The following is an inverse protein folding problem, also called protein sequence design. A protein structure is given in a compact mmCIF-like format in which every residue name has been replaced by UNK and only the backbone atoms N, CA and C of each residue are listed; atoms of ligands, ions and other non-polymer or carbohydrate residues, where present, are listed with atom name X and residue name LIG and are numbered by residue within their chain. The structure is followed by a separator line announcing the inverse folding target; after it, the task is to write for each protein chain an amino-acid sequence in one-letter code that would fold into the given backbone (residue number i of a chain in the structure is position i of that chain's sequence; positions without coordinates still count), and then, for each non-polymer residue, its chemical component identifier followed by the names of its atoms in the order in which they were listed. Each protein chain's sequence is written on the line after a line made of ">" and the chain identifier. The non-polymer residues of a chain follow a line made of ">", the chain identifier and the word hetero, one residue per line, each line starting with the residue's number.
data_IF_883122795227
#
_entry.id   IF_883122795227
#
_cell.length_a   1.000
_cell.length_b   1.000
_cell.length_c   1.000
_cell.angle_alpha   90.00
_cell.angle_beta   90.00
_cell.angle_gamma   90.00
#
_symmetry.space_group_name_H-M   'P 1'
#
loop_
_entity.id
_entity.type
_entity.pdbx_description
1 polymer ?
#
# COMPACT_ATOMS: atom_id res chain seq x y z
N UNK A 1 6.77 9.38 -13.22
CA UNK A 1 5.84 8.44 -13.27
C UNK A 1 5.74 7.52 -14.34
N UNK A 2 6.71 6.66 -14.36
CA UNK A 2 6.48 5.58 -15.51
C UNK A 2 5.12 4.87 -15.88
N UNK A 3 4.93 5.33 -17.68
CA UNK A 3 3.60 4.56 -17.70
C UNK A 3 3.51 3.37 -17.49
N UNK A 4 2.52 2.94 -16.74
CA UNK A 4 2.33 1.33 -16.79
C UNK A 4 1.26 0.22 -17.94
N UNK A 5 1.98 -0.15 -18.28
CA UNK A 5 1.42 -1.56 -19.57
C UNK A 5 -0.03 -1.56 -18.92
N UNK A 6 -0.61 -2.06 -20.28
CA UNK A 6 -2.07 -2.23 -20.47
C UNK A 6 -2.39 -3.80 -19.42
N UNK A 7 -2.62 -3.94 -18.51
CA UNK A 7 -2.94 -4.87 -17.25
C UNK A 7 -1.90 -5.13 -16.00
N UNK A 8 -0.54 -4.07 -16.04
CA UNK A 8 0.28 -4.28 -15.05
C UNK A 8 -1.16 -3.41 -13.84
N UNK A 9 -0.49 -4.16 -12.94
CA UNK A 9 -0.64 -3.32 -11.49
C UNK A 9 0.25 -1.96 -10.69
N UNK A 10 -0.55 -1.16 -10.48
CA UNK A 10 -0.26 0.06 -9.98
C UNK A 10 -0.34 0.07 -8.86
N UNK A 11 1.30 0.44 -7.90
CA UNK A 11 1.57 0.09 -6.86
C UNK A 11 1.53 2.05 -6.30
N UNK A 12 0.47 2.24 -6.08
CA UNK A 12 0.33 3.54 -5.64
C UNK A 12 -0.69 3.55 -3.77
N UNK A 13 -0.01 4.29 -3.07
CA UNK A 13 -0.64 4.35 -2.03
C UNK A 13 -1.13 6.00 -1.77
N UNK A 14 -2.70 6.49 -1.74
CA UNK A 14 -2.62 7.70 -1.43
C UNK A 14 -3.17 7.87 0.38
N UNK A 15 -3.00 9.23 0.50
CA UNK A 15 -3.61 9.31 1.99
C UNK A 15 -3.61 11.07 2.01
N UNK A 16 -4.13 11.27 3.06
CA UNK A 16 -3.62 12.32 3.97
C UNK A 16 -2.90 12.92 5.14
N UNK A 17 -1.78 13.95 4.94
CA UNK A 17 -0.97 14.19 6.04
C UNK A 17 -1.61 14.67 7.11
N UNK A 18 -1.22 15.11 8.12
CA UNK A 18 -1.76 15.63 9.40
C UNK A 18 -2.26 17.18 9.50
N UNK A 19 -1.88 17.75 8.23
CA UNK A 19 -2.55 18.85 7.63
C UNK A 19 -3.37 18.75 7.07
N UNK A 20 -4.04 17.41 6.34
CA UNK A 20 -5.34 17.45 5.12
C UNK A 20 -4.71 17.76 4.16
N UNK A 21 -3.24 17.63 3.57
CA UNK A 21 -2.57 17.46 2.63
C UNK A 21 -2.94 16.01 1.42
N UNK A 22 -2.95 16.03 0.59
CA UNK A 22 -3.15 14.88 -0.24
C UNK A 22 -1.70 14.46 -0.51
N UNK A 23 -1.26 13.07 -0.24
CA UNK A 23 -0.57 12.37 -0.53
C UNK A 23 -0.18 11.20 -1.03
N UNK A 24 0.60 11.04 -1.92
CA UNK A 24 0.80 9.41 -2.25
C UNK A 24 2.38 9.00 -2.09
N UNK A 25 2.06 7.91 -2.15
CA UNK A 25 3.61 7.06 -1.99
C UNK A 25 3.44 6.34 -3.32
N UNK A 26 4.09 6.59 -4.34
CA UNK A 26 4.52 5.85 -5.24
C UNK A 26 5.49 5.28 -5.50
N UNK A 27 5.53 3.71 -5.60
CA UNK A 27 6.16 2.65 -5.43
C UNK A 27 6.09 1.69 -6.49
N UNK A 28 5.91 2.34 -7.55
CA UNK A 28 6.00 1.31 -8.81
C UNK A 28 7.76 1.18 -9.65
N UNK A 29 8.23 1.99 -8.88
CA UNK A 29 10.02 1.95 -9.56
C UNK A 29 10.65 0.90 -8.88
N UNK A 30 10.99 0.04 -9.42
CA UNK A 30 12.03 -0.71 -8.74
C UNK A 30 13.18 -1.50 -9.63
N UNK A 31 14.34 -1.60 -9.18
CA UNK A 31 14.34 -0.87 -7.58
C UNK A 31 14.19 0.54 -7.37
N UNK A 32 13.50 1.20 -6.38
CA UNK A 32 13.74 2.70 -5.94
C UNK A 32 14.73 3.18 -5.84
N UNK A 33 14.82 4.67 -6.35
CA UNK A 33 15.92 5.63 -6.25
C UNK A 33 16.83 5.54 -4.98
N UNK A 34 16.08 5.81 -3.88
CA UNK A 34 15.82 5.17 -2.01
C UNK A 34 16.54 4.62 -1.28
N UNK A 35 16.63 3.27 -2.72
CA UNK A 35 16.98 1.79 -2.36
C UNK A 35 17.51 1.12 -2.69
N UNK A 36 18.52 1.54 -3.82
CA UNK A 36 19.12 1.33 -4.94
C UNK A 36 19.78 -0.24 -5.04
N UNK A 37 20.21 -0.46 -3.79
CA UNK A 37 20.66 -2.03 -2.90
C UNK A 37 19.75 -2.74 -3.07
N UNK A 38 18.46 -2.70 -3.27
CA UNK A 38 17.48 -3.40 -2.87
C UNK A 38 16.34 -3.78 -4.13
N UNK A 39 16.45 -5.32 -4.51
CA UNK A 39 16.24 -5.96 -5.90
C UNK A 39 14.29 -5.80 -5.24
N UNK A 40 14.27 -5.26 -4.25
CA UNK A 40 12.56 -4.99 -3.74
C UNK A 40 12.46 -4.35 -2.27
N UNK A 41 11.85 -3.44 -2.14
CA UNK A 41 10.90 -3.25 -0.78
C UNK A 41 9.59 -4.75 -0.37
N UNK A 42 9.59 -4.79 0.69
CA UNK A 42 8.42 -6.16 1.20
C UNK A 42 7.11 -5.47 1.22
N UNK A 43 6.96 -4.10 1.60
CA UNK A 43 5.93 -3.12 1.68
C UNK A 43 4.64 -3.15 0.96
N UNK A 44 5.17 -3.09 -0.52
CA UNK A 44 4.58 -2.88 -1.74
C UNK A 44 4.29 -4.00 -2.17
N UNK A 45 4.45 -4.99 -1.52
CA UNK A 45 4.17 -6.75 -1.71
C UNK A 45 2.95 -7.34 -1.19
N UNK A 46 2.65 -6.12 -0.10
CA UNK A 46 1.38 -6.79 1.04
C UNK A 46 0.36 -6.94 0.44
N UNK A 47 -0.13 -7.92 0.42
CA UNK A 47 -1.67 -8.22 0.11
C UNK A 47 -2.73 -7.72 0.34
N UNK A 48 -4.40 -7.70 -0.28
CA UNK A 48 -5.44 -6.79 0.18
C UNK A 48 -5.90 -8.28 0.93
N UNK A 49 -6.19 -7.60 2.20
CA UNK A 49 -7.45 -8.49 2.38
C UNK A 49 -8.56 -7.28 3.70
N UNK A 50 -9.39 -6.81 3.10
CA UNK A 50 -10.94 -5.98 3.63
C UNK A 50 -10.95 -6.83 4.97
N UNK A 51 -11.84 -8.67 4.41
CA UNK A 51 -12.44 -9.09 5.46
C UNK A 51 -11.42 -9.23 6.86
N UNK A 52 -10.15 -10.24 6.70
CA UNK A 52 -9.48 -10.14 7.65
C UNK A 52 -8.37 -10.05 7.48
N UNK A 53 -7.71 -8.47 7.52
CA UNK A 53 -6.64 -7.67 7.60
C UNK A 53 -5.37 -7.91 9.37
N UNK A 54 -4.59 -8.89 9.05
CA UNK A 54 -3.75 -8.36 9.87
C UNK A 54 -2.46 -7.45 10.02
N UNK A 55 -2.26 -6.76 9.18
CA UNK A 55 -2.19 -5.37 9.50
C UNK A 55 -2.67 -4.32 9.27
N UNK A 56 -2.18 -3.40 10.24
CA UNK A 56 -2.90 -1.76 9.64
C UNK A 56 -2.12 -0.64 9.60
N UNK A 57 -1.94 -0.04 8.24
CA UNK A 57 -1.11 0.94 8.18
C UNK A 57 -1.52 2.40 9.04
N UNK A 58 -0.55 2.91 9.23
CA UNK A 58 -0.37 4.00 10.16
C UNK A 58 0.36 4.91 9.52
N UNK A 59 -0.03 6.28 9.59
CA UNK A 59 1.33 7.31 9.40
C UNK A 59 1.86 7.55 10.86
N UNK A 60 3.12 8.03 10.67
CA UNK A 60 3.92 8.65 11.34
C UNK A 60 5.19 9.26 10.84
N UNK A 61 5.63 10.23 12.04
CA UNK A 61 6.79 11.14 11.61
C UNK A 61 7.75 10.83 12.67
N UNK A 62 9.13 11.12 12.27
CA UNK A 62 10.01 10.27 13.30
C UNK A 62 10.55 11.90 12.95
N UNK A 63 11.80 11.91 14.71
CA UNK A 63 11.82 12.97 15.27
C UNK A 63 13.26 14.03 14.56
N UNK A 64 13.39 13.28 13.56
CA UNK A 64 14.26 14.03 12.32
C UNK A 64 13.98 13.78 11.08
N UNK A 65 12.49 13.32 11.00
CA UNK A 65 11.81 13.48 9.38
C UNK A 65 10.50 14.02 9.28
N UNK A 66 10.69 15.21 8.80
CA UNK A 66 9.23 15.96 8.34
C UNK A 66 8.12 15.12 7.52
N UNK A 67 8.56 14.09 7.00
CA UNK A 67 7.88 13.50 5.80
C UNK A 67 6.97 12.36 6.69
N UNK A 68 5.85 12.68 5.82
CA UNK A 68 5.08 11.23 6.54
C UNK A 68 5.47 9.87 5.95
N UNK A 69 5.44 9.13 7.03
CA UNK A 69 5.83 7.41 6.71
C UNK A 69 4.67 6.62 6.85
N UNK A 70 4.26 5.57 6.03
CA UNK A 70 3.41 4.56 6.06
C UNK A 70 4.12 3.71 7.03
N UNK A 71 3.43 3.56 8.49
CA UNK A 71 4.26 2.01 8.94
C UNK A 71 2.98 0.81 9.12
N UNK A 72 3.54 -0.48 8.59
CA UNK A 72 2.56 -1.01 8.92
C UNK A 72 2.30 -1.91 10.18
N UNK A 73 1.55 -1.58 11.06
CA UNK A 73 1.66 -2.58 12.68
C UNK A 73 0.73 -3.79 12.62
N UNK A 74 1.26 -5.28 12.75
CA UNK A 74 0.37 -6.09 13.04
C UNK A 74 -0.86 -5.85 14.46
N UNK A 75 -2.15 -5.97 13.82
CA UNK A 75 -3.18 -5.59 15.00
C UNK A 75 -3.91 -6.83 15.50
N UNK A 76 -3.00 -8.27 15.62
CA UNK A 76 -3.26 -9.60 16.30
C UNK A 76 -1.68 -10.17 15.99
N UNK A 77 -1.77 -10.99 17.14
CA UNK A 77 -0.04 -12.18 16.67
C UNK A 77 -0.33 -12.77 15.38
N UNK A 78 0.56 -13.29 15.03
CA UNK A 78 1.10 -13.59 13.59
C UNK A 78 1.50 -14.68 13.83
N UNK A 79 1.38 -15.77 13.42
CA UNK A 79 2.22 -17.16 13.39
C UNK A 79 2.99 -16.95 12.26
N UNK A 80 3.86 -18.02 12.41
CA UNK A 80 4.66 -18.31 11.33
C UNK A 80 4.25 -18.55 9.84
N UNK A 81 4.67 -18.06 8.80
CA UNK A 81 4.16 -18.66 7.55
C UNK A 81 2.67 -18.07 7.16
N UNK A 82 1.71 -17.13 8.06
CA UNK A 82 0.83 -16.70 7.96
C UNK A 82 1.21 -15.17 7.18
N UNK A 83 0.42 -15.24 5.87
CA UNK A 83 0.59 -14.38 4.66
C UNK A 83 0.25 -12.70 5.40
N UNK A 84 0.89 -11.98 5.19
CA UNK A 84 0.65 -10.57 5.72
C UNK A 84 -0.53 -9.69 4.78
N UNK A 85 -1.33 -9.12 5.26
CA UNK A 85 -2.52 -8.63 4.62
C UNK A 85 -2.91 -7.31 5.82
N UNK A 86 -3.28 -6.60 4.53
CA UNK A 86 -3.87 -4.89 4.98
C UNK A 86 -5.05 -4.54 4.31
N UNK A 87 -6.58 -3.93 4.67
CA UNK A 87 -7.32 -3.48 3.91
C UNK A 87 -6.67 -1.72 3.12
N UNK A 88 -6.80 -2.05 1.81
CA UNK A 88 -6.07 -1.11 1.05
C UNK A 88 -7.02 0.53 0.77
N UNK A 89 -8.20 0.28 1.34
CA UNK A 89 -9.32 1.37 1.52
C UNK A 89 -10.14 1.44 0.04
N UNK A 90 -9.71 0.54 -0.71
CA UNK A 90 -10.81 0.23 -2.05
C UNK A 90 -11.94 0.09 -2.01
N UNK A 91 -13.43 0.01 -2.86
CA UNK A 91 -14.08 -0.58 -2.96
C UNK A 91 -14.35 -0.69 -4.63
N UNK A 92 -15.51 -1.25 -4.94
CA UNK A 92 -15.79 -1.49 -6.55
C UNK A 92 -16.33 0.00 -6.83
N UNK A 93 -16.97 0.82 -6.42
CA UNK A 93 -17.21 2.30 -6.51
C UNK A 93 -15.31 2.95 -6.58
N UNK A 94 -14.27 2.72 -6.51
CA UNK A 94 -13.24 3.17 -6.25
C UNK A 94 -13.13 2.85 -7.84
N UNK A 95 -12.67 2.11 -8.48
CA UNK A 95 -12.55 2.05 -10.13
C UNK A 95 -13.70 2.56 -11.25
N UNK A 96 -14.47 3.86 -11.25
CA UNK A 96 -14.97 4.18 -11.95
C UNK A 96 -15.96 3.49 -13.01
N UNK A 97 -16.03 2.35 -12.83
CA UNK A 97 -16.17 1.37 -13.60
C UNK A 97 -14.94 -0.08 -14.13
N UNK A 98 -14.39 0.61 -14.16
CA UNK A 98 -12.97 -0.15 -14.70
C UNK A 98 -12.26 -1.13 -14.01
N UNK A 99 -12.55 -2.17 -13.66
CA UNK A 99 -11.43 -3.48 -12.37
C UNK A 99 -13.24 -3.41 -11.43
N UNK A 100 -14.03 -3.00 -11.37
CA UNK A 100 -15.23 -3.01 -10.66
C UNK A 100 -15.34 -4.52 -10.63
N UNK A 101 -15.12 -5.38 -11.60
CA UNK A 101 -15.43 -6.95 -11.88
C UNK A 101 -14.36 -8.04 -11.22
N UNK A 102 -13.23 -6.92 -10.51
CA UNK A 102 -12.10 -7.93 -9.78
C UNK A 102 -12.33 -8.36 -8.88
N UNK A 103 -12.40 -9.88 -8.86
CA UNK A 103 -12.80 -10.92 -7.62
C UNK A 103 -12.57 -10.46 -6.00
N UNK A 104 -10.47 -9.81 -6.01
CA UNK A 104 -10.40 -9.79 -5.09
C UNK A 104 -11.06 -8.32 -4.24
N UNK A 105 -11.24 -7.43 -5.03
CA UNK A 105 -11.70 -6.47 -4.03
C UNK A 105 -12.69 -6.50 -2.77
N UNK A 106 -13.65 -7.70 -2.98
CA UNK A 106 -14.31 -8.12 -1.56
C UNK A 106 -13.67 -8.76 -0.11
N UNK A 107 -12.68 -9.46 -1.14
CA UNK A 107 -12.14 -10.26 -0.06
C UNK A 107 -11.30 -9.65 1.52
#
# INVERSE_FOLDING_TARGET
>A
MRSVEQCEMGYLYFFMDRRNKRCCIDVQNVPCPCHSELETTYGRKINLSRKRPNLKPTMRYFANDSRPHILFSANKDIDVGTELLFDYGVTRKSFSGEGADLPWIDE
#
